data_IF_455995148729
#
_entry.id   IF_455995148729
#
_cell.length_a   1.000
_cell.length_b   1.000
_cell.length_c   1.000
_cell.angle_alpha   90.00
_cell.angle_beta   90.00
_cell.angle_gamma   90.00
#
_symmetry.space_group_name_H-M   'P 1'
#
loop_
_entity.id
_entity.type
_entity.pdbx_description
1 polymer ?
#
# COMPACT_ATOMS: atom_id res chain seq x y z
N UNK A 1 13.48 -10.10 14.98
CA UNK A 1 13.58 -9.68 13.37
C UNK A 1 13.14 -7.70 13.55
N UNK A 2 13.49 -7.10 13.48
CA UNK A 2 13.46 -6.01 13.05
C UNK A 2 12.00 -5.34 12.14
N UNK A 3 11.43 -4.66 12.56
CA UNK A 3 10.01 -4.25 11.86
C UNK A 3 10.44 -3.45 10.94
N UNK A 4 11.68 -2.33 10.79
CA UNK A 4 12.07 -1.75 9.59
C UNK A 4 12.83 -2.74 8.63
N UNK A 5 13.51 -3.74 9.35
CA UNK A 5 14.21 -4.80 8.31
C UNK A 5 12.86 -5.91 8.08
N UNK A 6 11.64 -5.59 8.52
CA UNK A 6 10.41 -6.68 7.69
C UNK A 6 10.01 -5.25 6.50
N UNK A 7 9.61 -4.34 6.50
CA UNK A 7 9.22 -3.40 5.90
C UNK A 7 10.00 -2.89 4.51
N UNK A 8 11.60 -2.39 4.69
CA UNK A 8 12.47 -2.65 3.76
C UNK A 8 12.90 -3.93 2.84
N UNK A 9 12.55 -5.06 3.27
CA UNK A 9 12.55 -6.48 2.23
C UNK A 9 11.34 -6.20 1.75
N UNK A 10 10.53 -5.98 2.18
CA UNK A 10 8.92 -6.15 1.69
C UNK A 10 8.60 -5.19 0.56
N UNK A 11 9.07 -3.77 0.31
CA UNK A 11 9.42 -3.06 -0.70
C UNK A 11 10.01 -4.08 -2.07
N UNK A 12 10.65 -5.06 -1.87
CA UNK A 12 11.56 -5.61 -2.77
C UNK A 12 10.37 -6.69 -4.25
N UNK A 13 9.41 -6.59 -2.97
CA UNK A 13 8.44 -7.70 -3.18
C UNK A 13 7.20 -7.12 -3.78
N UNK A 14 6.82 -5.58 -3.70
CA UNK A 14 5.72 -4.90 -3.95
C UNK A 14 6.19 -4.27 -5.21
N UNK A 15 5.20 -4.69 -6.16
CA UNK A 15 5.39 -3.79 -7.48
C UNK A 15 3.65 -2.63 -7.82
N UNK A 16 3.77 -1.79 -7.84
CA UNK A 16 2.86 -0.37 -8.60
C UNK A 16 3.48 0.50 -7.51
N UNK A 17 3.50 2.01 -7.69
CA UNK A 17 3.57 2.85 -7.23
C UNK A 17 2.50 3.39 -6.01
N UNK A 18 1.56 2.98 -5.84
CA UNK A 18 0.98 3.44 -4.84
C UNK A 18 1.34 2.61 -3.62
N UNK A 19 1.24 1.15 -3.95
CA UNK A 19 1.86 0.01 -3.42
C UNK A 19 3.13 0.16 -2.50
N UNK A 20 3.93 0.48 -3.05
CA UNK A 20 5.75 1.28 -2.25
C UNK A 20 5.41 2.64 -1.86
N UNK A 21 4.56 3.65 -2.11
CA UNK A 21 4.31 5.04 -1.50
C UNK A 21 3.69 4.84 -0.11
N UNK A 22 2.82 3.40 0.03
CA UNK A 22 2.55 3.40 1.22
C UNK A 22 3.04 2.51 2.05
N UNK A 23 4.15 1.71 1.88
CA UNK A 23 5.07 1.01 2.56
C UNK A 23 6.16 2.18 2.73
N UNK A 24 6.78 2.87 1.65
CA UNK A 24 7.90 3.95 1.82
C UNK A 24 7.32 4.60 2.91
N UNK A 25 6.27 5.54 3.36
CA UNK A 25 5.67 6.32 4.34
C UNK A 25 5.97 5.73 5.62
N UNK A 26 5.71 4.35 5.68
CA UNK A 26 5.77 3.54 6.61
C UNK A 26 7.48 3.28 7.09
N UNK A 27 8.32 3.26 6.44
CA UNK A 27 9.46 2.97 6.43
C UNK A 27 10.04 4.08 6.67
N UNK A 28 9.72 5.45 6.27
CA UNK A 28 10.28 6.69 6.58
C UNK A 28 10.15 6.78 8.00
N UNK A 29 8.98 6.46 8.55
CA UNK A 29 8.74 6.89 9.85
C UNK A 29 9.73 5.95 11.36
N UNK A 30 10.36 4.81 10.13
CA UNK A 30 11.40 3.92 11.15
C UNK A 30 12.60 4.88 10.96
N UNK A 31 12.76 5.82 10.10
CA UNK A 31 14.06 6.64 10.19
C UNK A 31 14.44 7.59 11.18
N UNK A 32 12.92 8.11 11.50
CA UNK A 32 12.59 9.56 12.35
C UNK A 32 12.42 9.22 13.91
N UNK A 33 12.65 8.02 14.10
CA UNK A 33 12.18 7.96 15.63
C UNK A 33 11.04 6.28 16.17
N UNK A 34 10.91 6.11 14.41
CA UNK A 34 9.70 5.06 14.79
C UNK A 34 8.26 5.60 14.03
N UNK A 35 7.52 4.26 13.52
CA UNK A 35 6.16 4.71 13.62
C UNK A 35 5.18 4.27 14.83
N UNK A 36 4.48 5.69 14.70
CA UNK A 36 3.39 5.25 15.84
C UNK A 36 2.62 4.17 15.43
N UNK A 37 1.28 3.64 16.67
CA UNK A 37 0.38 2.96 16.10
C UNK A 37 -0.60 3.52 15.20
N UNK A 38 -0.42 4.83 15.30
CA UNK A 38 -1.48 5.66 14.27
C UNK A 38 -1.01 5.68 13.03
N UNK A 39 0.27 5.85 12.67
CA UNK A 39 0.91 5.50 11.34
C UNK A 39 0.58 4.71 10.67
N UNK A 40 0.72 3.22 11.41
CA UNK A 40 0.35 2.27 10.81
C UNK A 40 -1.06 1.97 10.71
N UNK A 41 -1.82 2.48 11.37
CA UNK A 41 -3.59 2.12 11.31
C UNK A 41 -3.93 3.27 10.13
N UNK A 42 -3.45 4.06 9.70
CA UNK A 42 -3.45 5.29 8.85
C UNK A 42 -2.71 4.49 7.37
N UNK A 43 -1.72 4.19 7.50
CA UNK A 43 -1.37 3.26 6.08
C UNK A 43 -2.07 2.09 5.60
N UNK A 44 -2.57 1.22 6.81
CA UNK A 44 -3.55 0.24 7.10
C UNK A 44 -5.04 0.97 6.05
N UNK A 45 -5.37 2.07 6.41
CA UNK A 45 -7.08 2.72 6.02
C UNK A 45 -6.11 3.00 4.73
N UNK A 46 -5.09 3.62 4.14
CA UNK A 46 -5.16 4.01 2.46
C UNK A 46 -4.65 3.08 1.90
N UNK A 47 -4.29 1.93 2.43
CA UNK A 47 -4.36 0.82 1.42
C UNK A 47 -5.18 -0.47 1.23
N UNK A 48 -6.66 -0.02 2.35
CA UNK A 48 -7.90 -0.91 2.13
C UNK A 48 -8.70 0.21 1.49
N UNK A 49 -8.11 1.53 1.03
CA UNK A 49 -9.17 2.28 0.24
C UNK A 49 -8.80 2.15 -1.02
N UNK A 50 -7.20 2.45 -1.29
CA UNK A 50 -6.64 1.91 -2.47
C UNK A 50 -7.31 0.55 -3.08
N UNK A 51 -7.61 -0.52 -2.19
CA UNK A 51 -8.40 -1.44 -2.96
C UNK A 51 -9.53 -1.37 -3.31
N UNK A 52 -10.44 -0.65 -2.80
CA UNK A 52 -11.61 -0.13 -3.12
C UNK A 52 -11.87 0.40 -4.46
N UNK A 53 -11.23 1.06 -4.81
CA UNK A 53 -11.17 2.41 -5.70
C UNK A 53 -10.08 1.04 -7.38
N UNK A 54 -9.40 0.07 -6.93
CA UNK A 54 -9.09 -0.78 -7.65
C UNK A 54 -10.35 -1.94 -8.28
N UNK A 55 -10.38 -2.52 -7.04
CA UNK A 55 -12.33 -3.03 -7.36
C UNK A 55 -13.34 -2.41 -8.48
N UNK A 56 -13.24 -0.96 -8.24
CA UNK A 56 -14.40 -0.22 -9.49
C UNK A 56 -13.75 -0.52 -10.56
N UNK A 57 -12.47 0.00 -10.56
CA UNK A 57 -11.36 -0.30 -12.24
C UNK A 57 -11.68 -1.64 -12.68
N UNK A 58 -11.98 -2.43 -11.56
CA UNK A 58 -11.84 -4.14 -12.46
C UNK A 58 -13.36 -4.03 -12.61
N UNK A 59 -14.24 -3.78 -11.96
CA UNK A 59 -15.57 -3.72 -12.21
C UNK A 59 -15.81 -3.36 -13.75
N UNK A 60 -15.46 -1.75 -13.47
CA UNK A 60 -15.66 -0.97 -15.00
C UNK A 60 -15.11 -1.87 -16.37
N UNK A 61 -13.51 -1.91 -16.53
CA UNK A 61 -13.41 -2.84 -17.16
C UNK A 61 -14.17 -4.09 -17.91
N UNK A 62 -13.80 -4.82 -16.76
CA UNK A 62 -15.19 -6.41 -16.95
C UNK A 62 -16.36 -6.02 -17.83
N UNK A 63 -17.32 -4.77 -17.12
CA UNK A 63 -18.08 -4.46 -18.23
C UNK A 63 -17.69 -3.91 -19.66
N UNK A 64 -16.95 -2.79 -19.90
CA UNK A 64 -16.19 -2.54 -20.65
C UNK A 64 -15.77 -3.98 -21.89
N UNK A 65 -15.15 -4.79 -21.29
CA UNK A 65 -14.85 -6.37 -22.04
C UNK A 65 -16.01 -7.06 -22.99
N UNK A 66 -17.44 -6.18 -22.48
CA UNK A 66 -18.12 -7.10 -23.35
C UNK A 66 -18.71 -6.19 -24.55
N UNK A 67 -18.08 -5.13 -24.52
CA UNK A 67 -18.55 -4.00 -25.71
C UNK A 67 -17.34 -4.16 -26.82
N UNK A 68 -15.84 -4.52 -26.55
CA UNK A 68 -14.64 -4.60 -27.02
C UNK A 68 -14.12 -6.05 -27.43
#
# INVERSE_FOLDING_TARGET
>A
MDPAEIVRNSLKDVEGLGARAVLNYVAYEFNVGGPSRDVVEEALKIAQKEIKELQKVIKILQELKVYV
#
